data_IF_335851199014
#
_entry.id   IF_335851199014
#
_cell.length_a   1.000
_cell.length_b   1.000
_cell.length_c   1.000
_cell.angle_alpha   90.00
_cell.angle_beta   90.00
_cell.angle_gamma   90.00
#
_symmetry.space_group_name_H-M   'P 1'
#
loop_
_entity.id
_entity.type
_entity.pdbx_description
1 polymer ?
#
# COMPACT_ATOMS: atom_id res chain seq x y z
N UNK A 1 6.53 -9.71 7.11
CA UNK A 1 6.71 -9.02 8.07
C UNK A 1 5.72 -7.48 8.12
N UNK A 2 5.82 -6.82 8.61
CA UNK A 2 4.77 -5.41 8.92
C UNK A 2 5.70 -4.48 9.34
N UNK A 3 5.79 -3.30 8.93
CA UNK A 3 6.89 -1.87 9.38
C UNK A 3 5.38 -1.08 9.53
N UNK A 4 5.36 -0.41 10.59
CA UNK A 4 4.70 0.63 11.14
C UNK A 4 4.96 1.54 12.26
N UNK A 5 4.37 2.61 12.30
CA UNK A 5 3.95 3.56 13.51
C UNK A 5 3.03 3.20 13.86
N UNK A 6 3.09 3.41 15.55
CA UNK A 6 2.12 3.12 16.65
C UNK A 6 2.47 4.15 17.22
N UNK A 7 1.13 5.24 18.01
CA UNK A 7 0.80 5.95 18.57
C UNK A 7 -0.34 5.62 19.49
N UNK A 8 -0.42 5.82 20.82
CA UNK A 8 -1.41 5.74 21.58
C UNK A 8 -1.48 4.00 21.54
N UNK A 9 -0.80 3.45 20.81
CA UNK A 9 -1.20 2.26 20.92
C UNK A 9 -2.32 1.69 19.64
N UNK A 10 -2.74 2.83 18.72
CA UNK A 10 -3.66 2.57 17.54
C UNK A 10 -2.42 2.71 16.43
N UNK A 11 -2.31 2.29 14.74
CA UNK A 11 -1.53 2.61 14.03
C UNK A 11 -1.31 4.14 12.98
N UNK A 12 -0.50 4.84 13.19
CA UNK A 12 -0.30 6.39 12.97
C UNK A 12 0.76 6.27 12.51
N UNK A 13 0.79 6.59 11.05
CA UNK A 13 2.23 6.83 9.98
C UNK A 13 1.91 5.82 9.20
N UNK A 14 3.15 5.99 8.21
CA UNK A 14 3.60 4.77 6.90
C UNK A 14 3.40 3.19 7.24
N UNK A 15 2.79 2.89 6.90
CA UNK A 15 2.80 1.61 7.26
C UNK A 15 3.21 0.50 5.63
N UNK A 16 3.87 -0.41 6.10
CA UNK A 16 4.53 -1.20 5.01
C UNK A 16 4.35 -2.88 5.53
N UNK A 17 4.02 -3.36 4.63
CA UNK A 17 3.60 -5.08 4.64
C UNK A 17 4.76 -5.78 3.74
N UNK A 18 5.35 -6.64 4.21
CA UNK A 18 5.66 -7.48 3.52
C UNK A 18 6.22 -9.13 3.39
N UNK A 19 5.64 -9.79 2.38
CA UNK A 19 5.78 -11.20 2.59
C UNK A 19 6.56 -12.18 2.99
N UNK A 20 6.16 -13.23 3.28
CA UNK A 20 7.20 -14.13 3.58
C UNK A 20 8.91 -14.23 2.92
N UNK A 21 8.64 -13.78 1.91
CA UNK A 21 10.05 -13.55 1.18
C UNK A 21 10.63 -12.26 1.18
N UNK A 22 10.25 -11.23 1.88
CA UNK A 22 10.38 -9.85 2.05
C UNK A 22 9.74 -9.27 0.48
N UNK A 23 9.17 -9.35 0.13
CA UNK A 23 9.24 -8.61 -0.81
C UNK A 23 7.57 -7.76 -0.40
N UNK A 24 7.58 -6.63 -0.97
CA UNK A 24 6.61 -5.63 -0.62
C UNK A 24 5.44 -6.09 -1.38
N UNK A 25 4.31 -6.08 -0.03
CA UNK A 25 3.06 -6.67 -0.73
C UNK A 25 1.85 -5.63 -0.27
N UNK A 26 2.24 -4.33 0.18
CA UNK A 26 1.06 -3.18 0.65
C UNK A 26 2.18 -2.28 1.43
N UNK A 27 1.76 -0.93 0.74
CA UNK A 27 2.59 0.22 1.22
C UNK A 27 1.20 0.89 1.78
N UNK A 28 1.09 2.16 2.72
CA UNK A 28 0.49 3.03 2.74
C UNK A 28 0.11 3.73 3.96
N UNK A 29 -1.01 4.68 4.61
CA UNK A 29 -0.61 5.27 5.87
C UNK A 29 -1.94 5.06 6.71
N UNK A 30 -1.60 5.18 8.03
CA UNK A 30 -2.70 4.85 8.76
C UNK A 30 -2.60 6.19 9.57
N UNK A 31 -3.79 6.49 10.32
CA UNK A 31 -4.71 7.94 11.06
C UNK A 31 -5.41 7.43 11.88
N UNK A 32 -5.11 7.17 13.22
CA UNK A 32 -5.74 6.62 14.28
C UNK A 32 -6.06 5.40 14.48
N UNK A 33 -5.39 4.58 13.70
CA UNK A 33 -6.10 3.10 13.06
C UNK A 33 -6.99 2.85 12.23
N UNK A 34 -7.41 4.28 11.57
CA UNK A 34 -7.96 4.14 9.97
C UNK A 34 -7.11 4.10 8.87
N UNK A 35 -7.29 3.01 7.96
CA UNK A 35 -6.67 3.53 7.01
C UNK A 35 -6.75 4.66 5.66
N UNK A 36 -5.91 5.50 5.81
CA UNK A 36 -5.82 7.56 5.10
C UNK A 36 -5.15 7.08 4.03
N UNK A 37 -4.85 8.10 2.93
CA UNK A 37 -4.00 8.54 2.14
C UNK A 37 -4.04 7.20 0.91
N UNK A 38 -2.96 7.24 0.40
CA UNK A 38 -2.77 6.56 -0.91
C UNK A 38 -2.31 4.87 -0.38
N UNK A 39 -2.61 4.32 -0.79
CA UNK A 39 -2.97 2.85 -0.78
C UNK A 39 -2.06 2.37 -1.90
N UNK A 40 -0.89 1.42 -1.86
CA UNK A 40 -0.28 0.92 -2.78
C UNK A 40 -0.59 -0.74 -2.70
N UNK A 41 -0.83 -1.29 -3.18
CA UNK A 41 -0.60 -2.96 -3.26
C UNK A 41 -0.04 -3.28 -4.38
N UNK A 42 0.88 -3.98 -4.04
CA UNK A 42 2.02 -4.73 -4.97
C UNK A 42 1.52 -6.15 -5.06
N UNK A 43 1.01 -6.38 -6.53
CA UNK A 43 1.28 -8.02 -6.67
C UNK A 43 2.65 -8.21 -7.55
N UNK A 44 2.49 -9.56 -7.98
CA UNK A 44 3.45 -9.83 -8.78
C UNK A 44 4.09 -9.19 -10.16
N UNK A 45 2.86 -8.75 -10.90
CA UNK A 45 3.31 -7.68 -12.20
C UNK A 45 2.06 -6.92 -12.58
N UNK A 46 1.45 -6.48 -11.35
CA UNK A 46 1.02 -4.94 -11.21
C UNK A 46 0.71 -4.48 -9.72
N UNK A 47 0.17 -3.07 -9.63
CA UNK A 47 0.18 -2.48 -8.89
C UNK A 47 -1.07 -1.54 -8.59
N UNK A 48 -1.83 -1.90 -7.70
CA UNK A 48 -3.28 -1.63 -7.33
C UNK A 48 -3.02 -0.21 -5.89
N UNK A 49 -3.02 0.97 -7.08
CA UNK A 49 -3.11 2.30 -5.93
C UNK A 49 -4.43 2.73 -5.02
N UNK A 50 -4.86 2.41 -4.18
CA UNK A 50 -6.43 3.07 -3.62
C UNK A 50 -6.14 4.34 -2.41
N UNK A 51 -6.82 5.04 -2.69
CA UNK A 51 -6.98 6.20 -2.06
C UNK A 51 -8.07 6.10 -1.08
N UNK A 52 -7.56 5.87 0.22
CA UNK A 52 -8.84 6.14 1.09
C UNK A 52 -8.83 7.52 1.73
N UNK A 53 -9.96 8.33 2.09
CA UNK A 53 -10.52 8.70 2.94
C UNK A 53 -11.79 8.46 3.87
N UNK A 54 -10.66 8.21 5.09
CA UNK A 54 -11.34 8.10 6.07
C UNK A 54 -12.01 6.78 6.39
N UNK A 55 -11.02 5.94 5.30
CA UNK A 55 -11.43 4.17 5.64
C UNK A 55 -12.47 3.62 4.45
N UNK A 56 -12.62 5.10 3.78
CA UNK A 56 -13.55 5.51 2.27
C UNK A 56 -12.58 5.08 1.06
N UNK A 57 -12.77 4.47 -0.21
CA UNK A 57 -12.10 3.88 -0.98
C UNK A 57 -12.78 5.12 -1.58
N UNK A 58 -11.90 6.57 -1.95
CA UNK A 58 -12.03 7.64 -2.69
C UNK A 58 -11.91 7.01 -4.19
N UNK A 59 -10.50 6.38 -4.05
CA UNK A 59 -10.11 6.04 -5.98
C UNK A 59 -9.50 4.47 -5.83
N UNK A 60 -9.28 3.95 -6.76
CA UNK A 60 -9.02 2.57 -7.24
C UNK A 60 -8.29 3.12 -8.62
N UNK A 61 -6.76 2.91 -8.91
CA UNK A 61 -6.20 2.92 -10.05
C UNK A 61 -5.46 1.78 -10.10
N UNK A 62 -5.99 0.85 -11.16
CA UNK A 62 -4.68 -0.41 -11.39
C UNK A 62 -3.65 0.36 -12.51
N UNK A 63 -2.16 -0.15 -11.80
CA UNK A 63 -0.95 -0.05 -12.37
C UNK A 63 -0.60 -1.16 -13.29
N UNK A 64 -0.79 -1.76 -14.86
CA UNK A 64 0.17 -2.70 -15.13
C UNK A 64 1.21 -2.26 -14.81
N UNK A 65 2.32 -3.64 -14.83
CA UNK A 65 3.55 -3.31 -14.50
C UNK A 65 4.12 -3.39 -16.13
N UNK A 66 3.33 -3.40 -17.11
CA UNK A 66 3.86 -4.05 -18.30
C UNK A 66 4.25 -2.53 -19.29
N UNK A 67 4.89 -1.82 -18.42
CA UNK A 67 5.37 -0.90 -19.52
C UNK A 67 7.29 -1.15 -19.76
N UNK A 68 7.33 -2.20 -19.30
CA UNK A 68 9.11 -2.21 -19.67
C UNK A 68 9.83 -3.30 -20.56
N UNK A 69 9.20 -4.10 -20.37
CA UNK A 69 9.54 -5.43 -20.82
C UNK A 69 9.44 -5.50 -22.70
N UNK A 70 10.04 -4.10 -23.25
CA UNK A 70 10.00 -4.42 -24.84
C UNK A 70 10.89 -3.67 -24.88
N UNK A 71 12.01 -3.66 -25.25
CA UNK A 71 12.70 -3.31 -25.96
C UNK A 71 14.15 -4.26 -25.87
N UNK A 72 14.34 -5.28 -26.36
CA UNK A 72 15.55 -6.27 -27.47
C UNK A 72 14.77 -6.26 -28.77
#
# INVERSE_FOLDING_TARGET
QQEGFYKDGKLDGVWVSYDEKGNKVAEGEYTNGLKTGKWIFFNENSLSEVAYDNSKVSSVKNLQKNALANRN
#
